data_IF_553843779781
#
_entry.id   IF_553843779781
#
_cell.length_a   1.000
_cell.length_b   1.000
_cell.length_c   1.000
_cell.angle_alpha   90.00
_cell.angle_beta   90.00
_cell.angle_gamma   90.00
#
_symmetry.space_group_name_H-M   'P 1'
#
loop_
_entity.id
_entity.type
_entity.pdbx_description
1 polymer ?
#
# COMPACT_ATOMS: atom_id res chain seq x y z
N UNK A 1 32.23 -12.65 5.25
CA UNK A 1 31.31 -12.68 5.26
C UNK A 1 30.74 -11.41 4.56
N UNK A 2 29.65 -11.40 3.51
CA UNK A 2 29.29 -10.32 2.76
C UNK A 2 28.00 -9.09 3.01
N UNK A 3 28.32 -8.21 3.31
CA UNK A 3 27.43 -7.43 3.73
C UNK A 3 26.30 -6.76 2.29
N UNK A 4 25.24 -6.85 2.84
CA UNK A 4 24.06 -6.46 1.94
C UNK A 4 23.69 -4.82 2.50
N UNK A 5 23.22 -3.74 1.72
CA UNK A 5 22.83 -2.28 1.89
C UNK A 5 21.42 -2.25 1.16
N UNK A 6 20.46 -1.80 1.54
CA UNK A 6 19.16 -1.37 0.96
C UNK A 6 18.88 -0.56 1.80
N UNK A 7 17.53 0.56 1.23
CA UNK A 7 16.60 1.14 1.98
C UNK A 7 15.85 0.87 1.90
N UNK A 8 14.68 0.53 3.07
CA UNK A 8 13.23 0.09 3.09
C UNK A 8 12.69 0.27 3.83
N UNK A 9 11.25 0.11 4.22
CA UNK A 9 10.09 0.53 4.81
C UNK A 9 9.94 -0.80 5.68
N UNK A 10 9.46 -0.25 6.96
CA UNK A 10 9.35 -1.25 8.06
C UNK A 10 7.86 -1.50 7.62
N UNK A 11 7.15 -2.99 7.19
CA UNK A 11 6.01 -3.22 7.35
C UNK A 11 5.48 -4.14 7.57
N UNK A 12 6.15 -5.05 8.44
CA UNK A 12 5.34 -5.73 9.63
C UNK A 12 6.81 -6.00 10.57
N UNK A 13 6.03 -6.52 11.79
CA UNK A 13 7.22 -6.58 12.91
C UNK A 13 6.75 -8.17 13.61
N UNK A 14 7.28 -8.84 14.50
CA UNK A 14 6.68 -10.19 14.92
C UNK A 14 7.99 -10.36 16.28
N UNK A 15 7.52 -10.38 17.18
CA UNK A 15 8.52 -10.65 18.17
C UNK A 15 8.96 -12.35 18.38
N UNK A 16 10.20 -12.84 18.19
CA UNK A 16 10.89 -14.12 18.30
C UNK A 16 11.76 -14.40 19.51
N UNK A 17 11.09 -15.49 19.77
CA UNK A 17 12.17 -15.87 21.30
C UNK A 17 11.92 -14.81 22.24
N UNK A 18 12.75 -14.24 23.06
CA UNK A 18 12.88 -14.21 24.58
C UNK A 18 12.83 -12.23 23.68
N UNK A 19 14.39 -12.03 23.32
CA UNK A 19 15.18 -11.26 23.22
C UNK A 19 14.69 -10.73 21.43
N UNK A 20 14.57 -11.54 20.62
CA UNK A 20 15.02 -11.08 19.03
C UNK A 20 13.44 -10.59 18.74
N UNK A 21 13.57 -10.18 17.36
CA UNK A 21 12.25 -9.36 16.29
C UNK A 21 12.37 -9.82 15.40
N UNK A 22 11.46 -10.46 14.50
CA UNK A 22 11.61 -10.53 13.22
C UNK A 22 10.94 -9.40 12.15
N UNK A 23 11.50 -8.71 11.63
CA UNK A 23 10.74 -7.33 10.35
C UNK A 23 10.44 -7.84 9.17
N UNK A 24 9.42 -7.76 8.84
CA UNK A 24 9.49 -7.39 7.13
C UNK A 24 9.54 -5.86 6.44
N UNK A 25 10.14 -6.11 6.09
CA UNK A 25 11.22 -4.71 5.23
C UNK A 25 10.42 -5.02 3.73
N UNK A 26 10.39 -3.64 3.35
CA UNK A 26 9.52 -3.58 1.59
C UNK A 26 11.33 -2.27 1.39
N UNK A 27 11.97 -3.25 0.66
CA UNK A 27 13.03 -2.52 0.63
C UNK A 27 13.32 -2.07 -1.25
N UNK A 28 13.85 -0.99 -1.13
CA UNK A 28 14.07 -0.74 -2.38
C UNK A 28 14.71 -1.60 -3.76
N UNK A 29 15.44 -2.37 -3.43
CA UNK A 29 16.78 -3.04 -4.05
C UNK A 29 16.63 -4.69 -4.04
N UNK A 30 15.26 -5.29 -3.21
CA UNK A 30 15.23 -6.45 -2.59
C UNK A 30 13.91 -7.05 -2.77
N UNK A 31 12.77 -5.94 -2.86
CA UNK A 31 11.75 -6.30 -2.45
C UNK A 31 11.42 -6.66 -0.98
N UNK A 32 9.86 -7.59 -0.99
CA UNK A 32 10.20 -8.41 0.49
C UNK A 32 11.29 -9.13 0.94
N UNK A 33 11.80 -8.73 2.11
CA UNK A 33 12.49 -9.39 3.12
C UNK A 33 12.63 -9.38 4.23
N UNK A 34 12.76 -10.61 5.11
CA UNK A 34 12.58 -10.89 6.50
C UNK A 34 13.68 -10.51 7.31
N UNK A 35 13.91 -9.84 8.33
CA UNK A 35 15.26 -9.66 9.02
C UNK A 35 15.39 -9.97 10.00
N UNK A 36 15.86 -10.63 10.33
CA UNK A 36 16.36 -10.86 12.17
C UNK A 36 16.76 -10.11 13.27
N UNK A 37 16.17 -9.33 13.65
CA UNK A 37 16.95 -8.24 14.46
C UNK A 37 17.78 -9.33 16.07
N UNK A 38 18.62 -9.46 16.40
CA UNK A 38 18.94 -10.19 17.58
C UNK A 38 18.71 -9.34 18.77
N UNK A 39 18.27 -9.76 19.85
CA UNK A 39 18.53 -8.92 21.57
C UNK A 39 17.74 -7.93 21.09
N UNK A 40 16.79 -7.12 20.34
CA UNK A 40 16.47 -5.67 20.14
C UNK A 40 15.86 -5.48 21.51
N UNK A 41 14.48 -6.44 21.52
CA UNK A 41 14.02 -6.14 22.59
C UNK A 41 14.59 -6.13 24.24
N UNK A 42 15.73 -6.46 24.26
CA UNK A 42 16.31 -6.40 25.70
C UNK A 42 17.62 -5.49 25.61
N UNK A 43 17.70 -4.82 24.33
CA UNK A 43 18.55 -3.79 24.13
C UNK A 43 18.43 -2.57 25.07
N UNK A 44 19.27 -1.84 25.64
CA UNK A 44 19.55 -1.24 26.54
C UNK A 44 19.89 0.28 25.58
N UNK A 45 20.72 -0.08 24.25
CA UNK A 45 21.80 0.82 23.92
C UNK A 45 21.38 0.76 22.23
N UNK A 46 20.40 0.19 21.55
CA UNK A 46 19.65 0.31 20.40
C UNK A 46 18.61 0.45 20.84
N UNK A 47 18.16 1.61 20.13
CA UNK A 47 16.87 1.85 19.98
C UNK A 47 15.80 1.24 19.49
N UNK A 48 14.40 0.59 19.98
CA UNK A 48 13.32 -0.25 19.46
C UNK A 48 12.62 0.49 18.29
N UNK A 49 12.52 2.02 18.26
CA UNK A 49 11.71 2.47 17.45
C UNK A 49 12.15 2.46 15.63
N UNK A 50 13.38 2.02 15.91
CA UNK A 50 14.21 2.44 14.81
C UNK A 50 13.55 0.73 14.03
N UNK A 51 13.03 -0.01 14.14
CA UNK A 51 12.48 -1.61 13.65
C UNK A 51 10.90 -1.44 14.08
N UNK A 52 10.62 -0.38 14.13
CA UNK A 52 9.00 -0.36 14.02
C UNK A 52 8.10 -0.24 12.88
N UNK A 53 6.98 -0.40 12.70
CA UNK A 53 5.98 0.00 11.60
C UNK A 53 6.42 1.34 11.15
N UNK A 54 6.04 1.32 9.87
CA UNK A 54 6.42 3.04 9.10
C UNK A 54 8.00 3.25 9.49
N UNK A 55 8.74 3.00 9.98
CA UNK A 55 10.13 3.31 9.34
C UNK A 55 10.82 3.21 8.66
N UNK A 56 11.51 3.91 7.46
CA UNK A 56 12.07 4.52 6.58
C UNK A 56 13.74 3.81 7.50
N UNK A 57 14.19 3.30 6.52
CA UNK A 57 15.68 3.31 7.11
C UNK A 57 16.78 2.89 5.77
N UNK A 58 18.12 3.38 6.58
CA UNK A 58 18.82 2.29 5.50
C UNK A 58 19.47 0.84 6.47
N UNK A 59 19.28 -0.37 5.95
CA UNK A 59 19.71 -1.31 6.70
C UNK A 59 20.78 -2.19 6.17
N UNK A 60 21.95 -2.44 7.12
CA UNK A 60 22.76 -3.47 6.61
C UNK A 60 22.90 -4.97 6.88
N UNK A 61 22.59 -5.73 6.35
CA UNK A 61 22.47 -7.20 6.56
C UNK A 61 23.22 -7.90 5.92
N UNK A 62 23.63 -9.41 6.57
CA UNK A 62 24.31 -10.44 5.93
C UNK A 62 23.60 -11.74 5.85
N UNK A 63 23.36 -12.37 4.68
CA UNK A 63 22.78 -14.07 5.39
C UNK A 63 23.61 -14.83 5.87
N UNK A 64 23.02 -15.70 6.63
CA UNK A 64 23.22 -17.11 7.57
C UNK A 64 22.36 -17.49 7.58
N UNK A 65 22.88 -19.16 6.67
CA UNK A 65 21.98 -20.16 6.23
C UNK A 65 20.67 -19.68 5.12
N UNK A 66 19.80 -19.84 5.66
CA UNK A 66 18.43 -19.36 4.66
C UNK A 66 18.00 -17.95 5.37
N UNK A 67 18.84 -17.17 6.82
CA UNK A 67 17.81 -16.45 7.22
C UNK A 67 19.03 -14.93 7.15
N UNK A 68 18.48 -13.85 6.73
CA UNK A 68 19.22 -12.52 6.67
C UNK A 68 18.61 -11.89 8.52
N UNK A 69 20.41 -11.86 8.94
CA UNK A 69 20.61 -11.02 10.11
C UNK A 69 20.91 -9.54 9.97
N UNK A 70 20.25 -8.84 10.55
CA UNK A 70 20.12 -7.41 11.08
C UNK A 70 21.74 -7.15 11.42
N UNK A 71 22.66 -6.31 10.97
CA UNK A 71 23.97 -6.06 11.58
C UNK A 71 23.72 -4.66 11.80
N UNK A 72 23.42 -3.27 11.19
CA UNK A 72 22.93 -1.82 11.44
C UNK A 72 21.91 -1.42 11.08
N UNK A 73 21.55 -0.37 11.45
CA UNK A 73 19.95 0.49 11.14
C UNK A 73 20.21 1.70 11.15
N UNK A 74 20.16 2.50 9.99
CA UNK A 74 20.13 3.55 10.00
C UNK A 74 19.17 4.42 9.70
N UNK A 75 17.96 4.86 10.36
CA UNK A 75 16.72 5.62 10.57
C UNK A 75 17.01 6.68 9.77
N UNK A 76 15.64 6.95 8.54
CA UNK A 76 15.73 8.19 7.94
C UNK A 76 14.27 8.61 8.32
N UNK A 77 13.46 8.28 8.27
CA UNK A 77 12.30 8.79 8.82
C UNK A 77 11.43 7.45 9.69
N UNK A 78 10.99 8.61 10.90
CA UNK A 78 9.90 7.65 11.32
C UNK A 78 8.28 7.49 11.29
N UNK A 79 8.20 9.08 10.26
CA UNK A 79 6.69 9.04 10.32
C UNK A 79 5.47 9.51 11.33
N UNK A 80 6.31 10.06 12.32
CA UNK A 80 5.29 10.44 13.54
C UNK A 80 3.85 10.82 13.26
N UNK A 81 4.23 11.97 12.13
CA UNK A 81 2.88 12.53 11.55
C UNK A 81 2.09 11.85 11.02
N UNK A 82 1.98 10.60 10.80
CA UNK A 82 1.01 9.72 10.33
C UNK A 82 0.75 8.95 11.10
N UNK A 83 1.61 8.76 12.27
CA UNK A 83 1.63 7.46 13.57
C UNK A 83 -0.07 8.16 14.44
N UNK A 84 0.90 9.34 14.92
CA UNK A 84 -0.07 10.51 15.64
C UNK A 84 -1.29 10.94 15.30
N UNK A 85 -1.75 10.74 13.99
CA UNK A 85 -2.88 11.07 13.53
C UNK A 85 -3.89 10.07 12.96
N UNK A 86 -5.06 10.12 13.24
CA UNK A 86 -5.71 8.35 13.29
C UNK A 86 -6.31 8.14 11.96
N UNK A 87 -6.55 9.48 11.18
CA UNK A 87 -7.58 8.78 9.76
C UNK A 87 -6.04 9.02 8.63
N UNK A 88 -4.99 9.40 8.51
CA UNK A 88 -3.42 9.59 7.98
C UNK A 88 -2.89 7.51 8.63
N UNK A 89 -3.19 7.83 9.65
CA UNK A 89 -2.69 5.92 10.49
C UNK A 89 -3.61 5.20 9.52
N UNK A 90 -5.27 5.17 9.67
CA UNK A 90 -5.87 4.27 8.69
C UNK A 90 -4.98 3.97 7.07
N UNK A 91 -5.43 5.72 6.28
CA UNK A 91 -4.89 5.49 5.34
C UNK A 91 -3.35 4.80 4.90
N UNK A 92 -2.58 5.18 5.75
CA UNK A 92 -1.66 4.46 5.85
C UNK A 92 -1.12 2.92 6.09
N UNK A 93 -2.40 2.15 7.45
CA UNK A 93 -2.14 0.93 7.07
C UNK A 93 -2.67 0.36 5.85
N UNK A 94 -3.52 0.89 5.46
CA UNK A 94 -4.33 0.11 4.31
C UNK A 94 -3.11 -0.07 3.07
N UNK A 95 -2.43 0.73 2.70
CA UNK A 95 -1.14 1.38 2.24
C UNK A 95 -0.30 0.35 2.39
N UNK A 96 0.24 -0.33 3.71
CA UNK A 96 1.12 -1.33 3.82
C UNK A 96 0.07 -2.35 4.06
N UNK A 97 -1.14 -2.75 3.99
CA UNK A 97 -1.68 -3.90 3.03
C UNK A 97 -1.88 -3.86 1.84
N UNK A 98 -2.02 -3.30 1.08
CA UNK A 98 -1.79 -3.14 -0.29
C UNK A 98 -0.26 -3.70 -0.60
N UNK A 99 0.55 -3.17 0.05
CA UNK A 99 1.94 -3.71 -0.26
C UNK A 99 2.50 -5.76 -0.01
N UNK A 100 1.72 -5.45 1.18
CA UNK A 100 1.73 -6.86 1.54
C UNK A 100 1.22 -7.90 0.84
N UNK A 101 0.08 -7.60 0.60
CA UNK A 101 -0.40 -8.60 -0.65
C UNK A 101 -0.26 -9.00 -1.90
N UNK A 102 0.44 -7.66 -2.81
CA UNK A 102 0.75 -7.45 -3.79
C UNK A 102 2.30 -7.63 -4.49
N UNK A 103 3.33 -7.49 -3.49
CA UNK A 103 4.68 -7.78 -3.27
C UNK A 103 4.57 -9.08 -2.80
N UNK A 104 5.57 -10.25 -3.82
CA UNK A 104 6.19 -11.19 -3.45
C UNK A 104 7.24 -10.49 -2.78
N UNK A 105 8.30 -12.42 -1.68
CA UNK A 105 9.18 -12.16 -0.64
C UNK A 105 9.83 -12.21 -2.40
N UNK A 106 11.34 -11.29 -1.84
CA UNK A 106 12.46 -11.19 -2.68
C UNK A 106 12.09 -10.53 -4.35
N UNK A 107 10.91 -10.36 -4.68
CA UNK A 107 10.42 -9.47 -6.38
C UNK A 107 10.59 -8.35 -5.68
N UNK A 108 11.69 -7.76 -7.05
CA UNK A 108 12.26 -5.84 -7.01
C UNK A 108 11.27 -5.73 -7.50
N UNK A 109 10.25 -4.80 -6.62
CA UNK A 109 9.74 -3.21 -7.44
C UNK A 109 10.05 -2.20 -7.36
N UNK A 110 11.28 -1.59 -7.28
CA UNK A 110 12.28 -0.04 -7.01
C UNK A 110 10.83 0.96 -7.70
N UNK A 111 10.37 1.03 -8.32
CA UNK A 111 9.70 2.13 -8.71
C UNK A 111 8.27 2.27 -7.85
N UNK A 112 7.77 1.04 -7.73
CA UNK A 112 6.68 0.91 -6.65
C UNK A 112 7.07 1.27 -5.40
N UNK A 113 8.58 0.88 -4.86
CA UNK A 113 9.07 1.72 -3.56
C UNK A 113 8.96 3.15 -3.20
N UNK A 114 9.44 3.72 -4.82
CA UNK A 114 9.67 4.87 -5.12
C UNK A 114 8.18 5.65 -4.77
N UNK A 115 6.80 5.30 -5.16
CA UNK A 115 5.75 5.86 -4.98
C UNK A 115 4.82 5.52 -3.62
N UNK A 116 5.73 4.57 -3.29
CA UNK A 116 5.30 4.43 -1.46
C UNK A 116 5.55 5.45 -0.73
N UNK A 117 6.50 5.91 -0.93
CA UNK A 117 8.11 6.57 -0.01
C UNK A 117 6.78 8.35 -0.87
N UNK A 118 6.83 8.59 -1.56
CA UNK A 118 5.73 9.56 -2.22
C UNK A 118 4.72 9.75 -2.10
N UNK A 119 4.52 8.71 -1.79
CA UNK A 119 2.73 8.68 -1.31
C UNK A 119 2.84 8.92 0.11
N UNK A 120 3.50 8.09 0.95
CA UNK A 120 3.99 8.83 2.43
C UNK A 120 3.86 10.11 2.64
N UNK A 121 5.11 10.29 2.02
CA UNK A 121 5.04 11.87 2.22
C UNK A 121 3.90 13.36 1.76
N UNK A 122 3.41 12.44 0.57
CA UNK A 122 1.96 13.07 0.20
C UNK A 122 0.91 13.11 1.20
N UNK A 123 0.41 12.13 2.26
CA UNK A 123 -0.51 12.09 3.26
C UNK A 123 -0.04 12.82 4.35
N UNK A 124 0.73 13.00 4.70
CA UNK A 124 1.51 13.96 5.70
C UNK A 124 0.60 15.82 5.57
N UNK A 125 0.97 15.77 3.85
CA UNK A 125 0.61 16.89 3.62
C UNK A 125 -0.79 17.50 3.07
N UNK A 126 -1.39 16.32 3.01
CA UNK A 126 -3.30 16.62 2.55
C UNK A 126 -4.09 16.00 3.54
N UNK A 127 -5.08 16.27 3.63
CA UNK A 127 -6.53 16.14 4.10
C UNK A 127 -6.79 14.53 3.91
N UNK A 128 -7.51 13.89 4.66
CA UNK A 128 -7.96 12.55 4.19
C UNK A 128 -8.95 12.87 2.58
N UNK A 129 -9.64 13.68 2.37
CA UNK A 129 -10.14 12.86 0.92
C UNK A 129 -9.16 12.99 0.03
N UNK A 130 -8.41 14.32 -0.35
CA UNK A 130 -7.42 13.99 -1.01
C UNK A 130 -6.62 12.84 -0.57
N UNK A 131 -6.12 12.03 0.22
CA UNK A 131 -5.47 11.10 0.23
C UNK A 131 -6.47 10.18 -0.10
N UNK A 132 -7.46 9.70 -0.40
CA UNK A 132 -8.56 8.65 -0.54
C UNK A 132 -8.18 8.61 -2.60
N UNK A 133 -8.32 9.71 -3.10
CA UNK A 133 -8.02 10.11 -4.27
C UNK A 133 -6.37 9.22 -4.67
N UNK A 134 -5.73 9.85 -3.81
CA UNK A 134 -4.26 9.40 -4.08
C UNK A 134 -3.79 8.09 -3.78
N UNK A 135 -4.96 7.03 -3.22
CA UNK A 135 -4.81 5.41 -3.21
C UNK A 135 -5.65 5.21 -4.55
N UNK A 136 -6.41 5.70 -5.39
CA UNK A 136 -7.04 5.44 -6.42
C UNK A 136 -6.19 5.71 -6.87
N UNK A 137 -5.65 6.77 -7.26
CA UNK A 137 -4.58 6.60 -8.80
C UNK A 137 -3.77 5.89 -8.43
N UNK A 138 -3.20 5.49 -7.25
CA UNK A 138 -2.17 4.73 -6.95
C UNK A 138 -2.37 2.74 -7.21
N UNK A 139 -4.13 2.26 -6.97
CA UNK A 139 -4.97 1.39 -7.51
C UNK A 139 -4.55 1.22 -8.72
N UNK A 140 -5.12 2.51 -9.61
CA UNK A 140 -5.21 2.18 -11.31
C UNK A 140 -3.83 1.88 -11.76
N UNK A 141 -2.42 2.82 -11.17
CA UNK A 141 -1.71 2.20 -11.56
C UNK A 141 -0.88 0.93 -11.11
N UNK A 142 -0.70 0.57 -10.64
CA UNK A 142 -0.61 -0.81 -9.85
C UNK A 142 -1.41 -2.01 -11.39
N UNK A 143 -2.82 -1.73 -11.34
CA UNK A 143 -3.96 -2.32 -12.17
C UNK A 143 -2.82 -2.78 -13.55
N UNK A 144 -2.62 -1.30 -14.15
CA UNK A 144 -2.10 -0.74 -15.73
C UNK A 144 -0.89 -1.50 -14.88
N UNK A 145 0.01 -1.45 -14.40
CA UNK A 145 1.66 -1.96 -14.38
C UNK A 145 1.06 -3.45 -14.77
N UNK A 146 0.46 -4.21 -13.89
CA UNK A 146 -0.02 -5.32 -13.84
C UNK A 146 -0.83 -6.37 -15.28
N UNK A 147 -0.76 -5.09 -16.37
CA UNK A 147 -1.57 -5.65 -17.73
C UNK A 147 -2.82 -5.44 -17.49
N UNK A 148 -3.78 -5.11 -16.60
CA UNK A 148 -5.41 -5.14 -16.65
C UNK A 148 -5.88 -3.31 -16.86
N UNK A 149 -5.50 -2.74 -17.74
CA UNK A 149 -5.92 -1.42 -18.00
C UNK A 149 -7.59 -2.05 -17.89
N UNK A 150 -8.55 -0.71 -17.46
CA UNK A 150 -9.67 -0.73 -17.75
C UNK A 150 -9.88 0.14 -18.95
N UNK A 151 -11.20 -0.86 -20.14
CA UNK A 151 -11.61 -0.02 -21.17
C UNK A 151 -12.56 0.58 -20.83
N UNK A 152 -12.82 1.32 -21.79
CA UNK A 152 -14.24 2.14 -21.32
C UNK A 152 -14.87 2.34 -23.23
N UNK A 153 -16.06 1.50 -22.23
CA UNK A 153 -16.90 1.71 -24.06
C UNK A 153 -18.69 1.71 -23.62
N UNK A 154 -19.26 2.57 -22.69
CA UNK A 154 -20.11 2.87 -21.85
C UNK A 154 -19.63 3.06 -20.65
N UNK A 155 -21.25 3.68 -19.89
CA UNK A 155 -20.84 4.14 -18.72
C UNK A 155 -22.00 3.64 -17.70
N UNK A 156 -22.32 2.52 -17.54
CA UNK A 156 -23.36 2.03 -16.76
C UNK A 156 -23.19 0.52 -16.04
N UNK A 157 -22.13 -0.05 -16.39
CA UNK A 157 -21.77 -1.25 -15.72
C UNK A 157 -20.39 -1.54 -15.76
N UNK A 158 -19.70 -1.85 -14.60
CA UNK A 158 -18.19 -2.54 -14.55
C UNK A 158 -18.45 -4.08 -14.44
N UNK A 159 -18.21 -4.55 -16.15
CA UNK A 159 -17.39 -5.80 -15.93
C UNK A 159 -15.84 -6.62 -15.32
N UNK A 160 -15.93 -6.86 -14.32
CA UNK A 160 -14.14 -7.13 -13.62
C UNK A 160 -13.71 -8.49 -14.54
N UNK A 161 -14.31 -9.44 -14.78
CA UNK A 161 -13.91 -10.07 -15.77
C UNK A 161 -13.07 -9.86 -17.06
N UNK A 162 -14.12 -8.91 -17.70
CA UNK A 162 -13.17 -8.23 -18.96
C UNK A 162 -12.68 -7.10 -19.06
N UNK A 163 -12.65 -6.55 -17.98
CA UNK A 163 -11.81 -5.79 -17.21
C UNK A 163 -12.63 -4.16 -18.49
N UNK A 164 -13.73 -3.87 -18.36
CA UNK A 164 -14.40 -2.90 -19.16
C UNK A 164 -15.44 -2.28 -18.23
N UNK A 165 -16.00 -0.95 -18.81
CA UNK A 165 -16.72 -0.45 -18.49
C UNK A 165 -17.64 -0.54 -19.52
N UNK A 166 -19.06 -0.89 -19.64
CA UNK A 166 -19.80 -1.24 -20.80
C UNK A 166 -21.02 -0.96 -20.30
N UNK A 167 -22.62 -0.58 -21.18
CA UNK A 167 -23.95 -0.05 -21.83
C UNK A 167 -24.58 -1.75 -21.28
N UNK A 168 -24.21 -2.73 -21.52
CA UNK A 168 -24.38 -4.19 -21.67
C UNK A 168 -24.88 -4.74 -20.34
N UNK A 169 -25.95 -4.90 -19.85
CA UNK A 169 -26.32 -5.59 -18.92
C UNK A 169 -26.02 -7.11 -18.79
N UNK A 170 -25.18 -7.93 -17.77
CA UNK A 170 -25.20 -9.32 -18.03
C UNK A 170 -24.40 -9.86 -16.79
N UNK A 171 -24.90 -11.10 -16.28
CA UNK A 171 -25.03 -11.16 -14.99
C UNK A 171 -23.92 -11.75 -13.72
N UNK A 172 -22.88 -10.85 -14.56
CA UNK A 172 -21.79 -10.59 -14.05
C UNK A 172 -21.09 -9.28 -13.60
N UNK A 173 -22.01 -8.46 -14.22
CA UNK A 173 -21.63 -6.78 -14.43
C UNK A 173 -21.61 -6.39 -12.61
N UNK A 174 -21.40 -5.09 -12.28
CA UNK A 174 -21.66 -4.58 -11.46
C UNK A 174 -22.30 -2.59 -11.65
N UNK A 175 -23.38 -2.84 -11.26
CA UNK A 175 -24.06 -1.30 -11.90
C UNK A 175 -23.10 -0.15 -11.43
N UNK A 176 -23.22 0.62 -12.06
CA UNK A 176 -22.36 2.04 -11.66
C UNK A 176 -23.15 3.40 -11.62
N UNK A 177 -23.39 3.89 -10.41
CA UNK A 177 -23.45 5.21 -10.23
C UNK A 177 -22.92 6.28 -11.30
N UNK A 178 -23.46 7.57 -11.44
CA UNK A 178 -23.07 7.84 -12.41
C UNK A 178 -21.95 9.14 -12.16
N UNK A 179 -21.62 9.28 -10.80
CA UNK A 179 -20.22 10.04 -10.19
C UNK A 179 -19.63 9.14 -9.69
N UNK A 180 -19.42 7.60 -9.92
CA UNK A 180 -18.80 6.63 -9.67
C UNK A 180 -17.63 6.27 -11.17
N UNK A 181 -18.73 6.16 -12.29
CA UNK A 181 -18.10 6.15 -13.92
C UNK A 181 -17.17 7.83 -13.96
N UNK A 182 -17.86 8.65 -12.98
CA UNK A 182 -17.27 10.12 -13.44
C UNK A 182 -15.75 9.89 -12.99
N UNK A 183 -15.42 9.59 -11.42
CA UNK A 183 -14.41 9.67 -11.03
C UNK A 183 -13.15 8.29 -11.79
N UNK A 184 -13.88 7.05 -12.02
CA UNK A 184 -13.01 5.75 -12.53
C UNK A 184 -12.76 6.69 -14.12
N UNK A 185 -13.37 7.19 -15.01
CA UNK A 185 -13.07 7.67 -16.03
C UNK A 185 -12.04 8.77 -16.27
N UNK A 186 -12.28 9.63 -14.76
CA UNK A 186 -11.05 10.38 -14.88
C UNK A 186 -9.92 10.16 -14.79
N UNK A 187 -9.63 9.39 -13.97
CA UNK A 187 -8.41 8.35 -13.39
C UNK A 187 -7.86 7.77 -14.24
N UNK A 188 -8.61 6.89 -15.36
CA UNK A 188 -8.47 6.19 -16.71
C UNK A 188 -7.70 7.02 -17.44
N UNK A 189 -8.28 8.32 -17.58
CA UNK A 189 -8.17 9.77 -18.73
C UNK A 189 -7.00 10.98 -18.28
N UNK A 190 -6.07 10.17 -17.04
CA UNK A 190 -5.05 11.24 -16.42
C UNK A 190 -5.59 12.38 -16.18
N UNK A 191 -6.98 12.78 -16.46
CA UNK A 191 -7.39 14.19 -15.90
C UNK A 191 -7.32 15.05 -14.95
N UNK A 192 -6.89 15.97 -14.62
CA UNK A 192 -7.23 16.76 -13.39
C UNK A 192 -8.33 16.96 -12.71
N UNK A 193 -9.08 16.02 -11.65
CA UNK A 193 -9.92 16.34 -11.10
C UNK A 193 -9.92 17.99 -10.55
N UNK A 194 -10.96 18.83 -11.10
CA UNK A 194 -11.08 19.94 -10.43
C UNK A 194 -11.42 19.61 -9.58
N UNK A 195 -10.91 21.23 -8.28
CA UNK A 195 -11.05 21.27 -6.79
C UNK A 195 -12.60 20.68 -6.29
N UNK A 196 -13.15 19.86 -6.98
CA UNK A 196 -14.72 20.18 -6.06
C UNK A 196 -14.66 17.95 -6.76
N UNK A 197 -13.20 17.79 -5.82
CA UNK A 197 -13.33 16.18 -5.12
C UNK A 197 -14.27 15.91 -4.67
N UNK A 198 -14.96 14.84 -5.11
CA UNK A 198 -15.81 13.48 -5.11
C UNK A 198 -16.11 13.27 -3.61
N UNK A 199 -17.14 13.60 -3.14
CA UNK A 199 -17.57 13.28 -1.62
C UNK A 199 -17.01 11.93 -1.33
N UNK A 200 -16.44 11.67 -0.13
CA UNK A 200 -15.94 10.93 0.20
C UNK A 200 -16.48 9.32 0.45
N UNK A 201 -16.92 9.22 0.36
CA UNK A 201 -17.99 7.87 0.18
C UNK A 201 -17.96 7.74 -1.33
N UNK A 202 -17.55 8.16 -2.16
CA UNK A 202 -18.32 7.97 -3.44
C UNK A 202 -16.34 7.13 -3.43
N UNK A 203 -15.64 8.15 -3.19
CA UNK A 203 -14.12 8.18 -3.53
C UNK A 203 -13.73 6.12 -2.76
N UNK A 204 -14.24 6.16 -1.37
CA UNK A 204 -14.66 4.64 -0.89
C UNK A 204 -15.42 3.94 -1.57
N UNK A 205 -16.16 3.92 -2.10
CA UNK A 205 -16.77 2.96 -3.66
C UNK A 205 -16.06 2.90 -4.48
N UNK A 206 -15.50 3.68 -5.02
CA UNK A 206 -14.42 3.72 -6.18
C UNK A 206 -13.55 2.68 -5.43
N UNK A 207 -12.71 3.17 -4.34
CA UNK A 207 -11.71 2.29 -3.87
C UNK A 207 -11.73 0.32 -3.77
N UNK A 208 -13.13 0.45 -3.33
CA UNK A 208 -14.07 -1.11 -2.74
C UNK A 208 -13.85 -1.20 -4.05
N UNK A 209 -14.40 -1.30 -5.25
CA UNK A 209 -14.68 -1.24 -6.79
C UNK A 209 -13.33 -2.09 -7.38
N UNK A 210 -12.37 -1.07 -6.50
CA UNK A 210 -10.76 -1.45 -7.91
C UNK A 210 -10.36 -2.47 -6.79
N UNK A 211 -10.79 -2.65 -5.16
CA UNK A 211 -10.03 -3.70 -4.45
C UNK A 211 -10.47 -5.39 -4.76
N UNK A 212 -12.19 -4.96 -5.38
CA UNK A 212 -12.65 -6.30 -5.78
C UNK A 212 -12.10 -6.91 -7.28
N UNK A 213 -12.25 -5.67 -7.92
CA UNK A 213 -10.87 -5.52 -9.21
C UNK A 213 -9.93 -6.18 -8.84
N UNK A 214 -8.74 -5.76 -8.33
CA UNK A 214 -7.55 -6.43 -7.68
C UNK A 214 -7.28 -7.30 -7.31
N UNK A 215 -8.59 -7.96 -6.15
CA UNK A 215 -8.79 -9.12 -5.60
C UNK A 215 -9.16 -10.02 -6.95
N UNK A 216 -9.45 -10.30 -7.75
CA UNK A 216 -9.97 -10.68 -8.38
C UNK A 216 -9.04 -11.28 -9.69
N UNK A 217 -7.94 -10.21 -10.11
CA UNK A 217 -7.05 -10.39 -11.15
C UNK A 217 -5.74 -11.12 -10.24
N UNK A 218 -5.32 -10.36 -9.68
CA UNK A 218 -4.18 -10.56 -8.49
C UNK A 218 -3.95 -11.50 -7.51
N UNK A 219 -5.43 -12.46 -7.50
CA UNK A 219 -5.47 -13.28 -6.22
C UNK A 219 -5.29 -12.45 -4.71
N UNK A 220 -5.49 -11.23 -4.47
CA UNK A 220 -5.10 -10.72 -3.43
C UNK A 220 -6.35 -10.75 -2.28
N UNK A 221 -6.48 -10.14 -1.28
CA UNK A 221 -7.38 -9.80 0.03
C UNK A 221 -7.52 -8.80 0.44
N UNK A 222 -6.78 -7.28 -0.62
CA UNK A 222 -7.48 -6.48 0.20
C UNK A 222 -9.26 -5.94 0.71
N UNK A 223 -9.02 -5.01 1.86
CA UNK A 223 -10.16 -4.94 2.54
C UNK A 223 -10.08 -3.64 3.27
N UNK A 224 -10.08 -2.36 2.48
CA UNK A 224 -10.39 -1.29 2.95
C UNK A 224 -11.13 -1.15 4.83
N UNK A 225 -11.86 -1.39 4.27
CA UNK A 225 -12.79 -1.39 6.04
C UNK A 225 -12.17 -2.17 7.13
N UNK A 226 -11.40 -3.31 6.66
CA UNK A 226 -10.31 -3.50 8.23
C UNK A 226 -9.67 -2.32 8.43
N UNK A 227 -9.47 -1.04 7.81
CA UNK A 227 -8.29 -0.39 8.11
C UNK A 227 -8.61 0.68 9.07
N UNK A 228 -10.25 1.01 8.67
CA UNK A 228 -10.86 2.53 9.36
C UNK A 228 -11.21 2.18 10.59
N UNK A 229 -11.29 2.89 11.48
CA UNK A 229 -11.33 2.82 12.52
C UNK A 229 -12.13 3.38 13.33
N UNK A 230 -13.08 4.38 12.34
CA UNK A 230 -13.92 5.47 13.02
C UNK A 230 -14.52 6.17 12.24
N UNK A 231 -16.14 5.31 11.53
CA UNK A 231 -16.95 6.67 11.39
C UNK A 231 -17.42 6.58 9.98
N UNK A 232 -16.29 5.85 8.91
CA UNK A 232 -17.07 5.48 7.50
C UNK A 232 -17.99 4.52 7.43
N UNK A 233 -18.83 4.29 7.68
CA UNK A 233 -19.81 3.29 8.14
C UNK A 233 -20.83 3.42 6.80
N UNK A 234 -20.40 2.53 5.60
CA UNK A 234 -20.92 2.21 4.43
C UNK A 234 -22.26 1.42 5.20
#
# INVERSE_FOLDING_TARGET
MKFIRTKGLVIKKVDFGEGDRIITVFSENFGKIDLLVKGIRKSKKRDQSSVDLLTLSNFTFYKKGDNFILNTIDPIDFFYDLKNDIEKLEITSYILSIINEIIFPGERKKEFFQRIEKALNFIIKNNTQVNFFMILKMMNWIVKNEGYRINISGEKYFNIAESSITDFDDEKVIPLKKELFEILSNIEKKALISNEIANIEILIDAIILYEKYINYHLDTKLNLKKHLFGGYSC
#
